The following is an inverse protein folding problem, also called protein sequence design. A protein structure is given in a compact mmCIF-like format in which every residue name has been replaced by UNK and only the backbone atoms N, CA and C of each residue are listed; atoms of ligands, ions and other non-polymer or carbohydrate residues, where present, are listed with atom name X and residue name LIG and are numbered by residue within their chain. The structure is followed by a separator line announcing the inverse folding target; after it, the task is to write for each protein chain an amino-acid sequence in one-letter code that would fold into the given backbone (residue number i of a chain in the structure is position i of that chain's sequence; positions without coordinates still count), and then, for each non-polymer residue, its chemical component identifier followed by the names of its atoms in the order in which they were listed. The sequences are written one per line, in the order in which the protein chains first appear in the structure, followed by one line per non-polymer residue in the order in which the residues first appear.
data_IF_868317325472
#
_entry.id   IF_868317325472
#
_cell.length_a   1.000
_cell.length_b   1.000
_cell.length_c   1.000
_cell.angle_alpha   90.00
_cell.angle_beta   90.00
_cell.angle_gamma   90.00
#
_symmetry.space_group_name_H-M   'P 1'
#
loop_
_entity.id
_entity.type
_entity.pdbx_description
1 polymer ?
#
# COMPACT_ATOMS: atom_id res chain seq x y z
N UNK A 1 12.84 23.51 11.64
CA UNK A 1 11.50 23.51 12.86
C UNK A 1 11.24 21.89 12.78
N UNK A 2 11.32 21.26 14.34
CA UNK A 2 11.82 19.88 14.72
C UNK A 2 10.55 19.58 15.11
N UNK A 3 10.02 18.88 14.41
CA UNK A 3 9.11 17.73 14.46
C UNK A 3 9.34 16.40 15.64
N UNK A 4 8.14 16.09 16.75
CA UNK A 4 8.12 15.43 18.14
C UNK A 4 8.68 13.76 17.26
N UNK A 5 8.86 12.78 18.16
CA UNK A 5 8.97 11.46 17.99
C UNK A 5 8.21 10.51 18.06
N UNK A 6 7.73 9.33 17.55
CA UNK A 6 7.66 8.32 17.83
C UNK A 6 6.01 8.20 18.41
N UNK A 7 4.88 7.85 17.58
CA UNK A 7 4.17 6.88 17.63
C UNK A 7 3.97 5.71 16.96
N UNK A 8 4.19 4.26 17.52
CA UNK A 8 4.59 3.18 16.73
C UNK A 8 3.00 3.30 15.93
N UNK A 9 3.45 3.07 14.53
CA UNK A 9 1.68 2.56 13.84
C UNK A 9 1.24 1.10 14.27
N UNK A 10 0.11 0.59 14.95
CA UNK A 10 -0.31 -0.60 14.97
C UNK A 10 -1.89 -0.15 14.15
N UNK A 11 -1.56 -0.29 13.34
CA UNK A 11 -2.76 -0.15 12.13
C UNK A 11 -2.51 -1.00 10.21
N UNK A 12 -3.30 -1.94 9.99
CA UNK A 12 -2.88 -2.98 9.56
C UNK A 12 -2.90 -2.12 7.66
N UNK A 13 -1.24 -1.71 7.72
CA UNK A 13 -1.31 -0.98 6.45
C UNK A 13 -1.70 -1.37 4.95
N UNK A 14 -1.35 -0.40 4.06
CA UNK A 14 -1.47 -1.06 2.51
C UNK A 14 -0.18 -2.37 2.38
N UNK A 15 -0.94 -2.96 1.44
CA UNK A 15 0.03 -4.33 1.29
C UNK A 15 0.43 -4.08 -0.38
N UNK A 16 1.90 -4.20 -0.53
CA UNK A 16 2.09 -4.33 -1.63
C UNK A 16 1.43 -5.17 -2.80
N UNK A 17 1.17 -4.64 -4.21
CA UNK A 17 0.00 -5.60 -4.83
C UNK A 17 -1.42 -5.27 -4.63
N UNK A 18 -2.11 -4.13 -3.51
CA UNK A 18 -3.21 -3.81 -3.44
C UNK A 18 -3.70 -3.14 -4.79
N UNK A 19 -4.84 -3.39 -4.91
CA UNK A 19 -5.45 -2.58 -6.03
C UNK A 19 -6.60 -1.72 -5.02
N UNK A 20 -6.26 -0.43 -5.25
CA UNK A 20 -7.20 1.12 -4.74
C UNK A 20 -7.80 1.60 -5.78
N UNK A 21 -9.08 1.91 -5.70
CA UNK A 21 -9.27 2.92 -6.16
C UNK A 21 -9.47 4.23 -5.64
N UNK A 22 -8.56 5.48 -6.23
CA UNK A 22 -8.41 6.68 -5.88
C UNK A 22 -9.66 7.20 -6.73
N UNK A 23 -10.13 7.88 -5.64
CA UNK A 23 -11.62 8.76 -6.21
C UNK A 23 -11.32 10.35 -5.98
N UNK A 24 -11.73 11.51 -6.04
CA UNK A 24 -11.49 12.66 -5.48
C UNK A 24 -11.98 12.64 -3.55
N UNK A 25 -12.51 11.87 -2.64
CA UNK A 25 -12.80 11.58 -1.97
C UNK A 25 -11.09 11.06 -0.97
N UNK A 26 -10.15 10.81 -1.55
CA UNK A 26 -8.68 10.30 -1.01
C UNK A 26 -8.21 11.30 -1.10
N UNK A 27 -7.95 12.73 -2.46
CA UNK A 27 -7.58 13.42 -2.34
C UNK A 27 -8.51 14.04 -3.89
N UNK A 28 -8.71 15.56 -3.43
CA UNK A 28 -9.17 16.52 -4.63
C UNK A 28 -8.79 16.65 -6.13
N UNK A 29 -6.95 16.06 -5.99
CA UNK A 29 -6.65 16.29 -6.97
C UNK A 29 -7.01 15.51 -8.15
N UNK A 30 -7.85 13.85 -7.70
CA UNK A 30 -8.06 12.80 -8.39
C UNK A 30 -9.69 12.85 -8.78
N UNK A 31 -10.16 14.16 -9.38
CA UNK A 31 -11.57 14.17 -9.87
C UNK A 31 -12.12 13.40 -10.77
N UNK A 32 -11.35 12.66 -11.35
CA UNK A 32 -11.18 11.68 -12.58
C UNK A 32 -10.89 10.08 -11.52
N UNK A 33 -11.68 9.42 -11.18
CA UNK A 33 -11.33 7.98 -10.71
C UNK A 33 -10.45 7.29 -11.33
N UNK A 34 -9.22 6.26 -10.71
CA UNK A 34 -8.31 6.12 -10.93
C UNK A 34 -7.97 4.65 -10.24
N UNK A 35 -7.62 3.32 -10.90
CA UNK A 35 -7.17 2.33 -10.51
C UNK A 35 -5.60 2.39 -10.04
N UNK A 36 -5.28 1.81 -9.03
CA UNK A 36 -4.05 2.10 -8.28
C UNK A 36 -3.35 1.06 -7.80
N UNK A 37 -2.36 0.43 -8.24
CA UNK A 37 -2.12 -1.29 -8.10
C UNK A 37 -0.45 -0.51 -6.80
N UNK A 38 -0.88 -0.93 -5.71
CA UNK A 38 0.54 -0.50 -4.58
C UNK A 38 1.28 -1.23 -4.98
N UNK A 39 2.78 -0.73 -4.86
CA UNK A 39 3.70 -0.88 -4.73
C UNK A 39 4.51 -0.97 -3.36
N UNK A 40 4.46 0.22 -2.61
CA UNK A 40 4.43 0.34 -1.03
C UNK A 40 3.76 1.58 -0.59
N UNK A 41 3.78 1.71 0.64
CA UNK A 41 3.47 2.32 0.93
C UNK A 41 4.96 3.18 1.76
N UNK A 42 5.13 5.04 1.54
CA UNK A 42 6.44 5.46 2.16
C UNK A 42 6.19 5.99 2.98
N UNK A 43 7.12 5.74 4.25
CA UNK A 43 7.15 6.30 5.55
C UNK A 43 7.04 7.16 5.80
N UNK A 44 6.90 8.09 4.60
CA UNK A 44 7.59 9.48 4.97
C UNK A 44 6.53 10.45 6.08
N UNK A 45 6.95 11.63 6.85
CA UNK A 45 5.67 12.28 7.71
C UNK A 45 4.83 12.75 7.51
N UNK A 46 3.98 12.70 7.63
CA UNK A 46 2.65 13.21 6.76
C UNK A 46 1.52 13.97 7.78
N UNK A 47 0.62 14.68 7.50
CA UNK A 47 -0.29 14.57 8.43
C UNK A 47 -1.43 13.58 8.66
N UNK A 48 -1.79 13.67 9.99
CA UNK A 48 -2.56 12.40 10.19
C UNK A 48 -3.91 11.61 9.62
N UNK A 49 -3.75 10.78 8.95
CA UNK A 49 -4.75 10.42 8.34
C UNK A 49 -4.29 10.32 6.67
N UNK A 50 -2.78 11.04 6.49
CA UNK A 50 -3.11 10.75 4.98
C UNK A 50 -1.71 10.20 4.83
N UNK A 51 -0.73 9.44 3.45
CA UNK A 51 -0.12 8.59 3.14
C UNK A 51 0.45 8.70 1.89
N UNK A 52 1.85 8.57 1.69
CA UNK A 52 2.17 8.71 0.57
C UNK A 52 2.19 7.01 -0.05
N UNK A 53 2.02 7.42 -1.30
CA UNK A 53 1.85 5.74 -1.90
C UNK A 53 2.10 5.60 -3.24
N UNK A 54 3.58 4.69 -3.52
CA UNK A 54 4.01 4.51 -4.44
C UNK A 54 3.52 3.44 -4.96
N UNK A 55 3.18 3.24 -6.41
CA UNK A 55 2.44 2.22 -7.46
C UNK A 55 1.82 2.63 -8.58
N UNK A 56 1.58 1.31 -9.62
CA UNK A 56 1.45 1.63 -10.96
C UNK A 56 -0.40 2.23 -10.80
N UNK A 57 -0.40 3.28 -11.75
CA UNK A 57 -1.80 3.61 -12.61
C UNK A 57 -2.02 2.63 -13.21
N UNK A 58 -3.30 2.00 -13.47
CA UNK A 58 -3.91 0.40 -14.59
C UNK A 58 -4.91 1.87 -15.34
N UNK A 59 -4.73 1.28 -16.44
CA UNK A 59 -5.75 1.14 -17.29
C UNK A 59 -7.21 0.37 -17.17
N UNK A 60 -8.08 0.42 -18.11
CA UNK A 60 -9.26 -0.07 -17.39
C UNK A 60 -9.30 -1.74 -18.01
N UNK A 61 -8.07 -1.82 -19.07
CA UNK A 61 -7.61 -3.60 -19.07
C UNK A 61 -6.93 -3.81 -17.65
N UNK A 62 -6.76 -3.18 -16.62
CA UNK A 62 -6.03 -3.65 -15.18
C UNK A 62 -4.33 -3.51 -15.95
N UNK A 63 -4.04 -2.86 -17.07
CA UNK A 63 -2.45 -2.67 -17.37
C UNK A 63 -1.71 -1.65 -17.02
N UNK A 64 -0.37 -1.94 -15.86
CA UNK A 64 0.14 -0.37 -15.78
C UNK A 64 0.64 0.43 -16.86
N UNK A 65 -0.30 1.50 -16.76
CA UNK A 65 0.15 2.44 -17.34
C UNK A 65 1.29 3.51 -16.90
N UNK A 66 1.80 3.49 -15.98
CA UNK A 66 2.50 4.78 -15.39
C UNK A 66 2.80 4.34 -14.18
N UNK A 67 4.07 4.66 -13.25
CA UNK A 67 4.45 4.44 -12.25
C UNK A 67 4.31 6.10 -11.27
N UNK A 68 3.81 5.97 -10.40
CA UNK A 68 3.43 7.50 -9.88
C UNK A 68 3.43 6.91 -8.05
N UNK A 69 4.25 7.84 -7.59
CA UNK A 69 3.73 7.98 -6.02
C UNK A 69 2.84 9.30 -5.61
N UNK A 70 1.62 8.99 -5.13
CA UNK A 70 0.40 9.73 -4.97
C UNK A 70 0.57 10.16 -3.11
N UNK A 71 0.13 11.72 -2.87
CA UNK A 71 -0.51 11.80 -1.62
C UNK A 71 -1.23 11.97 -1.35
N UNK A 72 -2.56 10.92 -0.68
CA UNK A 72 -3.73 10.52 -0.09
C UNK A 72 -4.20 10.55 1.18
N UNK A 73 -5.41 10.64 1.34
CA UNK A 73 -6.09 10.33 2.87
C UNK A 73 -6.56 8.95 2.37
N UNK A 74 -6.08 8.32 3.79
CA UNK A 74 -6.71 6.81 3.69
C UNK A 74 -7.71 6.90 3.99
N UNK A 75 -8.70 7.48 4.42
CA UNK A 75 -10.11 7.14 4.39
C UNK A 75 -11.09 7.11 3.56
N UNK A 76 -10.09 7.78 2.09
CA UNK A 76 -10.91 7.97 1.00
C UNK A 76 -10.47 7.13 0.12
N UNK A 77 -9.74 5.85 0.49
CA UNK A 77 -9.36 5.05 -0.48
C UNK A 77 -10.34 3.83 -0.41
N UNK A 78 -10.57 3.64 -1.51
CA UNK A 78 -11.43 2.76 -1.44
C UNK A 78 -10.50 1.39 -2.06
N UNK A 79 -10.38 -0.05 -1.24
CA UNK A 79 -9.83 -1.29 -1.13
C UNK A 79 -11.08 -2.10 -2.15
N UNK A 80 -10.01 -2.61 -3.56
CA UNK A 80 -11.36 -3.25 -4.73
C UNK A 80 -10.42 -4.88 -4.66
N UNK A 81 -9.57 -4.45 -4.42
CA UNK A 81 -8.70 -6.21 -4.27
C UNK A 81 -7.66 -6.00 -3.13
N UNK A 82 -7.82 -7.04 -2.24
CA UNK A 82 -6.37 -7.39 -1.37
C UNK A 82 -5.46 -8.00 -1.98
N UNK A 83 -4.36 -7.90 -2.80
CA UNK A 83 -3.54 -8.85 -2.75
C UNK A 83 -2.69 -9.48 -1.30
N UNK A 84 -3.49 -10.58 -0.88
CA UNK A 84 -3.15 -11.73 -0.08
C UNK A 84 -1.34 -12.06 -0.74
N UNK A 85 -0.51 -10.94 -0.99
CA UNK A 85 1.02 -11.57 -0.85
C UNK A 85 0.94 -12.91 0.47
N UNK A 86 0.54 -14.18 -0.22
CA UNK A 86 1.07 -15.14 0.89
C UNK A 86 2.64 -14.80 0.68
N UNK A 87 2.53 -14.38 2.15
CA UNK A 87 3.82 -14.32 2.54
C UNK A 87 4.24 -16.05 2.40
N UNK A 88 4.91 -16.76 1.82
CA UNK A 88 5.97 -18.02 2.34
C UNK A 88 6.30 -17.54 3.18
N UNK A 89 5.80 -18.09 4.32
CA UNK A 89 5.95 -18.02 6.24
C UNK A 89 5.32 -19.56 6.03
N UNK A 90 5.48 -20.92 5.56
CA UNK A 90 5.03 -21.93 6.08
C UNK A 90 6.28 -22.20 6.51
N UNK A 91 6.19 -22.87 7.74
CA UNK A 91 7.47 -23.42 8.53
C UNK A 91 8.31 -24.77 7.37
N UNK A 92 8.98 -24.44 7.04
CA UNK A 92 10.36 -25.17 6.12
C UNK A 92 10.33 -26.54 7.92
N UNK A 93 9.59 -27.62 7.16
CA UNK A 93 10.48 -28.87 8.07
C UNK A 93 11.57 -28.91 8.35
N UNK A 94 12.61 -28.66 9.09
CA UNK A 94 13.78 -29.29 9.16
C UNK A 94 13.78 -30.54 9.39
N UNK A 95 14.57 -31.18 8.24
CA UNK A 95 14.65 -32.78 8.66
C UNK A 95 15.68 -32.48 9.92
N UNK A 96 15.51 -33.88 10.69
CA UNK A 96 15.94 -33.56 12.03
C UNK A 96 17.22 -34.31 12.06
N UNK A 97 18.54 -33.96 12.05
CA UNK A 97 19.96 -34.38 12.08
C UNK A 97 19.84 -35.74 12.63
N UNK A 98 20.22 -36.62 11.87
CA UNK A 98 20.09 -37.86 12.33
C UNK A 98 21.41 -38.05 12.94
N UNK A 99 21.80 -37.73 14.23
CA UNK A 99 23.15 -38.26 14.88
C UNK A 99 23.81 -40.01 14.61
N UNK A 100 24.57 -40.02 14.03
CA UNK A 100 25.40 -41.33 14.19
C UNK A 100 26.67 -41.66 14.54
#
# INVERSE_FOLDING_TARGET
MTAPPGRPPTTTGLKAGDLLRVTAAASVQFHTPMLFRVIRELDWVTYDGWVWVDGYQLDSNGQAVARRSIFVQRAGLALLRRQVLHHAGGPRPQPAATRW
#
